data_IF_238609151994
#
_entry.id   IF_238609151994
#
_cell.length_a   1.000
_cell.length_b   1.000
_cell.length_c   1.000
_cell.angle_alpha   90.00
_cell.angle_beta   90.00
_cell.angle_gamma   90.00
#
_symmetry.space_group_name_H-M   'P 1'
#
loop_
_entity.id
_entity.type
_entity.pdbx_description
1 polymer ?
#
# COMPACT_ATOMS: atom_id res chain seq x y z
N UNK A 1 -17.61 -22.05 -8.84
CA UNK A 1 -17.14 -21.89 -7.56
C UNK A 1 -15.89 -21.42 -7.85
N UNK A 2 -14.96 -21.49 -8.58
CA UNK A 2 -13.53 -21.69 -8.62
C UNK A 2 -13.44 -19.68 -8.66
N UNK A 3 -14.25 -18.99 -8.67
CA UNK A 3 -14.17 -17.32 -8.58
C UNK A 3 -13.63 -16.85 -7.24
N UNK A 4 -14.34 -17.95 -5.90
CA UNK A 4 -14.35 -17.33 -3.93
C UNK A 4 -12.90 -18.16 -3.92
N UNK A 5 -11.88 -18.36 -4.88
CA UNK A 5 -10.14 -18.70 -4.60
C UNK A 5 -9.41 -18.11 -4.07
N UNK A 6 -9.41 -16.60 -5.05
CA UNK A 6 -8.99 -15.35 -5.05
C UNK A 6 -9.24 -15.12 -3.42
N UNK A 7 -10.16 -14.13 -2.88
CA UNK A 7 -10.80 -13.96 -1.92
C UNK A 7 -10.78 -14.75 -0.52
N UNK A 8 -11.04 -16.24 -1.19
CA UNK A 8 -10.40 -17.58 0.23
C UNK A 8 -8.46 -17.25 0.55
N UNK A 9 -8.17 -17.06 -0.71
CA UNK A 9 -6.50 -17.21 -0.22
C UNK A 9 -5.80 -16.18 0.59
N UNK A 10 -6.43 -14.81 0.34
CA UNK A 10 -6.26 -13.46 0.83
C UNK A 10 -6.59 -13.13 2.17
N UNK A 11 -8.11 -14.02 2.65
CA UNK A 11 -8.52 -14.03 3.90
C UNK A 11 -7.60 -15.02 4.35
N UNK A 12 -7.18 -16.63 3.63
CA UNK A 12 -6.11 -17.34 5.08
C UNK A 12 -5.06 -16.65 5.12
N UNK A 13 -4.34 -15.66 4.55
CA UNK A 13 -3.36 -15.07 4.32
C UNK A 13 -3.28 -14.06 5.47
N UNK A 14 -4.70 -13.33 5.38
CA UNK A 14 -4.93 -12.38 6.51
C UNK A 14 -5.09 -12.55 8.21
N UNK A 15 -5.66 -13.98 8.03
CA UNK A 15 -6.15 -14.87 8.92
C UNK A 15 -4.21 -15.37 9.56
N UNK A 16 -3.51 -15.55 9.04
CA UNK A 16 -2.29 -16.58 9.61
C UNK A 16 -1.20 -15.01 9.71
N UNK A 17 -1.56 -13.80 9.14
CA UNK A 17 -0.81 -12.83 9.52
C UNK A 17 -1.13 -12.14 10.46
N UNK A 18 -2.19 -12.21 10.83
CA UNK A 18 -2.83 -12.25 12.54
C UNK A 18 -2.09 -13.14 13.19
N UNK A 19 -2.35 -14.08 13.00
CA UNK A 19 -1.71 -15.17 14.04
C UNK A 19 -0.59 -14.91 14.81
N UNK A 20 0.32 -14.44 13.49
CA UNK A 20 1.85 -14.32 13.50
C UNK A 20 2.10 -13.23 14.38
N UNK A 21 1.59 -12.28 14.19
CA UNK A 21 1.35 -11.18 14.80
C UNK A 21 1.14 -11.13 16.00
N UNK A 22 0.20 -11.79 16.69
CA UNK A 22 0.13 -12.44 18.05
C UNK A 22 0.84 -12.58 18.86
N UNK A 23 2.13 -12.96 18.33
CA UNK A 23 3.08 -13.59 18.58
C UNK A 23 4.45 -12.43 18.63
N UNK A 24 4.29 -11.29 18.42
CA UNK A 24 5.34 -10.62 18.19
C UNK A 24 4.85 -9.95 19.60
N UNK A 25 6.53 -9.81 20.67
CA UNK A 25 6.76 -9.29 21.57
C UNK A 25 5.96 -7.57 22.24
N UNK A 26 5.21 -7.58 22.71
CA UNK A 26 4.76 -5.85 23.20
C UNK A 26 6.07 -5.32 23.42
N UNK A 27 6.30 -4.39 22.16
CA UNK A 27 7.67 -3.30 22.96
C UNK A 27 7.12 -2.69 24.50
N UNK A 28 8.39 -2.33 25.06
CA UNK A 28 7.82 -1.76 26.05
C UNK A 28 7.22 -0.11 26.28
N UNK A 29 5.52 0.42 26.53
CA UNK A 29 5.80 1.01 26.53
C UNK A 29 6.17 2.10 26.34
N UNK A 30 7.57 2.32 27.32
CA UNK A 30 8.35 3.37 27.59
C UNK A 30 8.85 4.19 26.18
N UNK A 31 9.39 2.94 25.48
CA UNK A 31 9.90 2.85 24.07
C UNK A 31 8.22 3.43 22.75
N UNK A 32 7.70 2.90 23.13
CA UNK A 32 6.62 3.51 21.91
C UNK A 32 5.57 4.81 21.90
N UNK A 33 5.89 4.68 23.54
CA UNK A 33 4.85 6.12 23.69
C UNK A 33 3.34 5.81 23.33
N UNK A 34 2.71 6.95 22.67
CA UNK A 34 1.68 6.98 22.12
C UNK A 34 1.41 6.61 20.93
N UNK A 35 2.77 5.93 20.06
CA UNK A 35 2.60 4.94 18.70
C UNK A 35 1.83 4.04 18.38
N UNK A 36 1.42 3.28 17.30
CA UNK A 36 0.78 2.02 16.75
C UNK A 36 1.39 1.02 17.49
N UNK A 37 0.95 -0.01 18.41
CA UNK A 37 2.16 -0.85 18.59
C UNK A 37 2.45 -2.09 17.69
N UNK A 38 3.90 -2.40 17.22
CA UNK A 38 3.73 -2.88 16.65
C UNK A 38 3.11 -4.54 15.53
N UNK A 39 2.21 -4.91 16.86
CA UNK A 39 1.23 -6.28 17.04
C UNK A 39 0.24 -5.14 16.16
N UNK A 40 0.04 -3.92 16.65
CA UNK A 40 -1.58 -4.19 16.35
C UNK A 40 -1.48 -3.47 15.07
N UNK A 41 0.00 -2.71 14.03
CA UNK A 41 -0.42 -2.08 12.84
C UNK A 41 -0.54 -3.20 11.61
N UNK A 42 0.27 -4.71 11.78
CA UNK A 42 -0.51 -5.66 11.06
C UNK A 42 -1.98 -6.15 11.25
N UNK A 43 -2.46 -5.99 12.42
CA UNK A 43 -3.84 -6.94 12.50
C UNK A 43 -4.80 -5.98 12.35
N UNK A 44 -4.50 -4.24 11.94
CA UNK A 44 -5.76 -3.21 11.85
C UNK A 44 -5.53 -3.39 9.71
N UNK A 45 -4.45 -3.37 9.41
CA UNK A 45 -3.99 -3.85 7.92
C UNK A 45 -4.83 -4.90 7.74
N UNK A 46 -4.55 -6.12 8.37
CA UNK A 46 -5.39 -7.18 7.97
C UNK A 46 -7.00 -7.43 8.02
N UNK A 47 -7.46 -6.59 9.05
CA UNK A 47 -8.99 -6.92 9.64
C UNK A 47 -9.25 -5.99 8.01
N UNK A 48 -8.74 -4.69 7.93
CA UNK A 48 -9.24 -3.72 6.19
C UNK A 48 -9.11 -4.85 5.13
N UNK A 49 -8.23 -5.67 5.16
CA UNK A 49 -7.95 -6.74 4.07
C UNK A 49 -9.04 -7.73 4.36
N UNK A 50 -9.79 -7.97 5.13
CA UNK A 50 -10.72 -9.08 5.28
C UNK A 50 -11.94 -8.96 5.08
N UNK A 51 -12.04 -7.27 5.29
CA UNK A 51 -13.37 -6.55 4.62
C UNK A 51 -13.67 -6.40 2.90
N UNK A 52 -12.17 -5.79 2.90
CA UNK A 52 -11.92 -5.72 1.25
C UNK A 52 -12.14 -6.90 0.54
N UNK A 53 -11.71 -7.51 1.25
CA UNK A 53 -11.91 -9.50 0.54
C UNK A 53 -13.67 -9.75 0.78
N UNK A 54 -14.16 -9.93 1.74
CA UNK A 54 -15.41 -9.91 1.91
C UNK A 54 -15.93 -9.31 0.52
N UNK A 55 -15.89 -7.92 0.70
CA UNK A 55 -16.48 -7.08 0.02
C UNK A 55 -16.61 -7.66 -1.72
N UNK A 56 -14.82 -8.36 -1.90
CA UNK A 56 -14.59 -8.34 -3.52
C UNK A 56 -15.16 -9.60 -3.39
N UNK A 57 -15.52 -10.48 -2.57
CA UNK A 57 -16.47 -12.04 -2.84
C UNK A 57 -17.70 -11.90 -2.79
N UNK A 58 -17.91 -10.78 -1.91
CA UNK A 58 -19.55 -9.90 -2.32
C UNK A 58 -20.00 -9.77 -4.12
N UNK A 59 -18.86 -8.80 -4.66
CA UNK A 59 -18.71 -8.57 -6.33
C UNK A 59 -18.66 -9.60 -6.61
N UNK A 60 -18.06 -10.48 -6.76
CA UNK A 60 -18.06 -12.07 -7.75
C UNK A 60 -19.44 -12.53 -7.66
N UNK A 61 -19.56 -12.66 -6.43
CA UNK A 61 -21.06 -13.11 -6.60
C UNK A 61 -21.90 -12.45 -7.51
N UNK A 62 -22.07 -11.25 -7.27
CA UNK A 62 -23.45 -10.18 -8.05
C UNK A 62 -22.70 -10.19 -9.77
N UNK A 63 -21.54 -10.16 -9.96
CA UNK A 63 -20.90 -10.14 -11.26
C UNK A 63 -19.57 -10.97 -11.51
N UNK A 64 -20.08 -12.08 -12.38
CA UNK A 64 -18.81 -12.56 -13.03
C UNK A 64 -17.38 -11.66 -13.62
N UNK A 65 -16.22 -12.35 -13.60
CA UNK A 65 -15.08 -11.18 -13.56
C UNK A 65 -14.85 -11.04 -15.45
N UNK A 66 -14.59 -10.67 -15.79
CA UNK A 66 -14.22 -9.87 -17.30
C UNK A 66 -13.00 -10.49 -17.25
N UNK A 67 -12.76 -11.14 -18.56
CA UNK A 67 -11.41 -11.82 -18.73
C UNK A 67 -10.37 -10.66 -19.38
N UNK A 68 -9.06 -10.76 -18.11
CA UNK A 68 -7.80 -9.97 -18.47
C UNK A 68 -7.52 -9.63 -20.12
N UNK A 69 -7.32 -9.15 -20.83
CA UNK A 69 -6.43 -9.21 -21.74
C UNK A 69 -5.05 -8.36 -21.64
N UNK A 70 -3.67 -9.44 -21.60
CA UNK A 70 -2.74 -9.18 -21.13
C UNK A 70 -1.90 -8.35 -21.99
N UNK A 71 -1.98 -6.29 -21.78
CA UNK A 71 -1.06 -5.68 -22.16
C UNK A 71 0.02 -5.75 -21.91
N UNK A 72 1.20 -6.46 -22.45
CA UNK A 72 2.42 -6.75 -23.00
C UNK A 72 3.69 -5.59 -22.46
N UNK A 73 3.23 -4.20 -23.28
CA UNK A 73 4.04 -3.59 -23.33
C UNK A 73 3.73 -2.91 -22.06
N UNK A 74 2.29 -2.34 -21.30
CA UNK A 74 2.20 -1.50 -19.92
C UNK A 74 2.91 -2.85 -18.65
N UNK A 75 2.57 -4.18 -18.89
CA UNK A 75 3.16 -4.88 -17.57
C UNK A 75 4.70 -5.09 -17.54
N UNK A 76 5.22 -5.02 -18.22
CA UNK A 76 7.18 -4.56 -18.68
C UNK A 76 7.32 -3.70 -17.99
N UNK A 77 6.93 -2.58 -18.00
CA UNK A 77 7.11 -1.21 -17.95
C UNK A 77 6.78 -1.55 -16.40
N UNK A 78 5.85 -2.14 -16.24
CA UNK A 78 5.40 -1.54 -14.74
C UNK A 78 6.71 -2.70 -13.60
N UNK A 79 6.60 -3.38 -13.94
CA UNK A 79 7.92 -3.87 -13.78
C UNK A 79 9.18 -3.62 -13.36
N UNK A 80 9.68 -2.42 -14.99
CA UNK A 80 10.73 -1.92 -14.87
C UNK A 80 10.97 -0.68 -13.58
N UNK A 81 9.52 0.43 -13.60
CA UNK A 81 8.88 0.76 -12.80
C UNK A 81 9.72 0.66 -11.33
N UNK A 82 9.19 -0.83 -10.63
CA UNK A 82 10.12 -1.28 -9.54
C UNK A 82 10.95 -1.50 -9.47
N UNK A 83 11.88 -1.81 -10.00
CA UNK A 83 13.03 -1.90 -10.09
C UNK A 83 13.57 -0.51 -9.80
N UNK A 84 13.37 0.63 -10.71
CA UNK A 84 13.50 1.80 -10.78
C UNK A 84 12.93 2.78 -8.73
N UNK A 85 11.99 1.91 -8.20
CA UNK A 85 11.62 2.51 -6.95
C UNK A 85 12.59 1.85 -5.75
N UNK A 86 12.90 1.22 -5.73
CA UNK A 86 13.93 0.44 -5.02
C UNK A 86 15.10 1.63 -4.55
N UNK A 87 15.86 1.76 -5.50
CA UNK A 87 16.87 3.12 -5.65
C UNK A 87 16.39 4.61 -4.86
N UNK A 88 15.14 4.71 -5.25
CA UNK A 88 14.75 5.62 -5.10
C UNK A 88 14.05 6.47 -3.77
N UNK A 89 13.77 5.13 -3.35
CA UNK A 89 13.19 5.24 -1.94
C UNK A 89 14.57 4.67 -0.87
N UNK A 90 15.51 4.47 -1.52
CA UNK A 90 16.54 4.26 -0.44
C UNK A 90 17.85 5.67 -0.25
N UNK A 91 18.07 6.23 -1.68
CA UNK A 91 18.89 7.32 -1.48
C UNK A 91 18.26 8.21 -1.42
N UNK A 92 17.02 8.75 -1.87
CA UNK A 92 16.18 9.95 -1.91
C UNK A 92 15.43 9.96 -0.85
N UNK A 93 14.18 9.72 -1.31
CA UNK A 93 12.84 9.62 0.13
C UNK A 93 11.99 8.97 -0.29
N UNK A 94 11.04 8.43 0.68
CA UNK A 94 10.02 7.13 -0.02
C UNK A 94 8.82 7.83 -0.39
N UNK A 95 8.37 9.13 -0.14
CA UNK A 95 7.31 9.88 -0.51
C UNK A 95 7.59 10.34 -1.77
N UNK A 96 8.55 10.87 -2.15
CA UNK A 96 9.21 11.44 -3.17
C UNK A 96 8.85 9.80 -4.64
N UNK A 97 9.52 8.91 -4.18
CA UNK A 97 9.35 7.36 -5.10
C UNK A 97 7.84 7.21 -4.90
N UNK A 98 7.39 6.82 -4.35
CA UNK A 98 5.74 6.96 -4.47
C UNK A 98 4.99 8.01 -4.99
N UNK A 99 5.84 9.26 -5.20
CA UNK A 99 5.05 10.06 -5.95
C UNK A 99 5.15 9.92 -7.81
N UNK A 100 6.74 10.07 -7.65
CA UNK A 100 7.45 9.88 -9.08
C UNK A 100 6.76 8.77 -9.47
N UNK A 101 6.45 7.22 -8.68
CA UNK A 101 6.65 6.08 -9.83
C UNK A 101 5.23 5.94 -10.21
N UNK A 102 4.04 6.88 -8.75
CA UNK A 102 3.07 6.97 -9.37
C UNK A 102 2.40 7.37 -10.32
N UNK A 103 3.12 8.72 -10.51
CA UNK A 103 2.57 9.36 -11.78
C UNK A 103 3.17 8.63 -12.60
N UNK A 104 4.39 7.73 -12.81
CA UNK A 104 4.85 7.23 -14.32
C UNK A 104 3.66 5.95 -14.65
N UNK A 105 3.39 5.50 -13.63
CA UNK A 105 2.21 3.91 -13.36
C UNK A 105 1.49 4.70 -14.13
N UNK A 106 0.68 6.10 -13.78
CA UNK A 106 -0.59 6.61 -14.29
C UNK A 106 -0.16 6.67 -15.64
N UNK A 107 0.68 7.40 -16.16
CA UNK A 107 1.45 7.63 -18.00
C UNK A 107 1.30 6.23 -18.44
N UNK A 108 1.80 5.40 -17.97
CA UNK A 108 2.42 4.19 -18.74
C UNK A 108 0.64 3.25 -18.72
N UNK A 109 0.11 3.05 -18.00
CA UNK A 109 -1.28 2.75 -17.67
C UNK A 109 -2.16 3.69 -19.21
N UNK A 110 -1.99 4.66 -19.50
CA UNK A 110 -2.38 5.23 -20.60
C UNK A 110 -3.48 6.39 -20.38
N UNK A 111 -3.51 6.96 -18.72
CA UNK A 111 -3.87 8.22 -18.57
C UNK A 111 -4.04 9.60 -19.17
N UNK A 112 -4.89 9.79 -20.07
CA UNK A 112 -4.40 10.78 -20.86
C UNK A 112 -4.60 12.26 -19.95
N UNK A 113 -5.03 12.21 -19.10
CA UNK A 113 -5.90 13.80 -18.53
C UNK A 113 -4.01 13.90 -17.38
N UNK A 114 -3.41 14.28 -17.39
CA UNK A 114 -2.06 14.83 -16.96
C UNK A 114 -2.01 15.30 -15.42
N UNK A 115 -3.19 16.36 -15.45
CA UNK A 115 -3.58 16.68 -14.24
C UNK A 115 -3.87 15.99 -13.16
N UNK A 116 -5.09 15.15 -14.17
CA UNK A 116 -5.50 14.13 -12.66
C UNK A 116 -4.71 13.15 -12.41
N UNK A 117 -3.62 12.53 -13.02
CA UNK A 117 -2.71 12.05 -12.55
C UNK A 117 -1.63 12.41 -11.88
N UNK A 118 -1.01 14.13 -12.04
CA UNK A 118 -0.45 14.73 -11.16
C UNK A 118 -1.00 15.09 -9.95
N UNK A 119 -2.11 15.35 -9.80
CA UNK A 119 -2.96 15.41 -8.48
C UNK A 119 -2.87 14.45 -8.06
N UNK A 120 -3.27 13.25 -8.04
CA UNK A 120 -3.29 11.61 -8.00
C UNK A 120 -2.40 11.49 -6.71
N UNK A 121 -1.26 11.57 -8.09
CA UNK A 121 0.17 11.02 -7.70
C UNK A 121 0.68 11.84 -6.39
N UNK A 122 0.42 13.07 -6.04
CA UNK A 122 0.65 13.70 -4.92
C UNK A 122 -0.14 13.75 -3.75
N UNK A 123 -1.33 14.23 -4.02
CA UNK A 123 -2.47 14.02 -3.16
C UNK A 123 -2.43 12.67 -2.21
N UNK A 124 -2.19 11.30 -3.06
CA UNK A 124 -2.05 10.27 -2.45
C UNK A 124 -1.12 10.00 -1.53
N UNK A 125 0.39 10.20 -1.62
CA UNK A 125 1.89 10.05 -1.04
C UNK A 125 1.35 11.03 0.42
N UNK A 126 0.85 12.28 0.26
CA UNK A 126 0.43 13.38 1.46
C UNK A 126 -0.40 12.69 2.20
N UNK A 127 -1.86 12.54 1.69
CA UNK A 127 -2.72 11.48 2.61
C UNK A 127 -2.27 10.49 3.15
N UNK A 128 -1.32 9.77 2.48
CA UNK A 128 -0.92 8.61 3.44
C UNK A 128 0.24 8.92 4.17
N UNK A 129 0.94 10.07 4.34
CA UNK A 129 1.66 10.74 5.26
C UNK A 129 1.27 11.46 6.43
N UNK A 130 0.17 12.13 5.97
CA UNK A 130 -1.04 12.34 7.29
C UNK A 130 -1.54 11.38 8.21
N UNK A 131 -2.55 10.21 7.28
CA UNK A 131 -3.04 9.02 8.06
C UNK A 131 -2.02 8.72 9.17
N UNK A 132 -0.71 8.35 8.93
CA UNK A 132 0.61 7.22 9.13
C UNK A 132 1.30 8.22 10.41
N UNK A 133 1.29 9.47 10.07
CA UNK A 133 2.00 10.72 10.76
C UNK A 133 1.29 10.85 12.24
N UNK A 134 -0.50 11.09 11.94
CA UNK A 134 -0.92 11.95 12.91
C UNK A 134 -2.19 10.66 13.37
N UNK A 135 -2.67 9.59 12.52
CA UNK A 135 -3.81 9.20 12.97
C UNK A 135 -2.94 7.78 13.36
N UNK A 136 -2.03 7.19 12.92
CA UNK A 136 -0.99 5.63 12.94
C UNK A 136 0.32 5.87 14.38
N UNK A 137 0.92 7.67 13.83
CA UNK A 137 1.78 8.13 14.81
C UNK A 137 3.06 6.88 14.66
N UNK A 138 3.17 6.78 13.36
CA UNK A 138 4.02 5.60 12.82
C UNK A 138 4.79 6.86 11.77
N UNK A 139 6.54 6.54 12.07
CA UNK A 139 6.94 7.53 11.46
C UNK A 139 8.11 7.17 10.38
N UNK A 140 7.81 7.40 9.29
CA UNK A 140 8.54 7.44 7.91
C UNK A 140 9.99 7.34 8.01
N UNK A 141 10.32 6.49 6.88
CA UNK A 141 11.64 6.65 6.72
C UNK A 141 12.30 7.98 6.50
N UNK A 142 13.47 8.38 7.27
CA UNK A 142 14.54 9.53 7.02
C UNK A 142 14.71 9.98 5.23
N UNK A 143 14.31 10.55 4.84
CA UNK A 143 14.42 11.04 3.72
C UNK A 143 14.89 12.52 3.26
N UNK A 144 14.78 13.03 2.27
CA UNK A 144 15.07 14.23 1.84
C UNK A 144 13.84 15.47 2.32
N UNK A 145 12.59 15.21 1.97
CA UNK A 145 11.55 15.82 2.48
C UNK A 145 11.01 15.24 4.48
N UNK A 146 11.48 13.98 4.71
CA UNK A 146 11.09 13.64 5.82
C UNK A 146 11.87 14.39 7.16
N UNK A 147 13.23 14.67 6.17
CA UNK A 147 14.11 15.44 6.91
C UNK A 147 13.92 16.49 7.53
N UNK A 148 13.00 17.34 6.48
CA UNK A 148 12.69 18.73 6.14
C UNK A 148 11.28 19.11 7.60
N UNK A 149 10.72 17.89 7.28
CA UNK A 149 9.68 17.57 8.30
C UNK A 149 9.77 17.52 9.57
N UNK A 150 10.87 16.41 9.77
CA UNK A 150 10.78 15.68 10.95
C UNK A 150 12.31 16.85 11.35
N UNK A 151 13.04 17.43 11.19
CA UNK A 151 13.96 18.14 11.37
C UNK A 151 13.90 19.37 12.66
#
# INVERSE_FOLDING_TARGET
MHFLVIPGIVAAFSVAVILASLQLELSPAMIVGDSLQPRVFPILLMVINLVLAACLAFQYWSKSPEKIHWKGFQTWGSIALWIIFYPITVYIDMLIAIAVIMFAMCLLWGERRIHVAAALALATPIVIFFLFDKALRVRFPRGLFTNWYYG
#
